data_IF_756644130527
#
_entry.id   IF_756644130527
#
_cell.length_a   1.000
_cell.length_b   1.000
_cell.length_c   1.000
_cell.angle_alpha   90.00
_cell.angle_beta   90.00
_cell.angle_gamma   90.00
#
_symmetry.space_group_name_H-M   'P 1'
#
loop_
_entity.id
_entity.type
_entity.pdbx_description
1 polymer ?
#
# COMPACT_ATOMS: atom_id res chain seq x y z
N UNK A 1 7.71 0.64 1.07
CA UNK A 1 6.49 0.39 1.24
C UNK A 1 6.56 0.14 -0.35
N UNK A 2 5.31 -0.78 -0.70
CA UNK A 2 5.36 -1.31 -2.40
C UNK A 2 3.48 -1.69 -1.94
N UNK A 3 3.37 -2.46 -3.54
CA UNK A 3 1.73 -2.91 -3.42
C UNK A 3 2.23 -4.59 -3.39
N UNK A 4 0.83 -5.24 -2.96
CA UNK A 4 0.73 -6.70 -2.39
C UNK A 4 1.17 -7.53 -3.60
N UNK A 5 2.15 -7.83 -4.08
CA UNK A 5 2.19 -8.73 -5.50
C UNK A 5 1.53 -10.00 -5.34
N UNK A 6 0.84 -10.78 -4.17
CA UNK A 6 0.28 -11.55 -3.99
C UNK A 6 -0.91 -12.09 -3.83
N UNK A 7 -1.81 -10.77 -3.89
CA UNK A 7 -3.15 -10.44 -4.17
C UNK A 7 -3.88 -11.34 -5.12
N UNK A 8 -4.50 -12.29 -5.09
CA UNK A 8 -5.31 -13.26 -6.33
C UNK A 8 -7.16 -12.53 -6.51
N UNK A 9 -6.42 -12.50 -8.06
CA UNK A 9 -7.26 -11.73 -8.63
C UNK A 9 -6.54 -10.43 -9.14
N UNK A 10 -5.74 -9.31 -8.69
CA UNK A 10 -5.36 -8.37 -9.13
C UNK A 10 -5.26 -8.56 -10.52
N UNK A 11 -5.84 -7.54 -11.58
CA UNK A 11 -5.76 -7.30 -13.02
C UNK A 11 -4.82 -6.98 -13.04
N UNK A 12 -4.31 -5.56 -12.23
CA UNK A 12 -3.24 -4.63 -12.85
C UNK A 12 -1.99 -5.03 -12.88
N UNK A 13 -1.42 -5.95 -14.19
CA UNK A 13 0.26 -6.31 -14.04
C UNK A 13 0.77 -5.51 -12.92
N UNK A 14 1.20 -4.10 -13.36
CA UNK A 14 2.67 -3.22 -13.33
C UNK A 14 1.85 -3.44 -11.15
N UNK A 15 0.93 -3.46 -10.61
CA UNK A 15 0.58 -3.49 -9.42
C UNK A 15 1.66 -4.89 -8.64
N UNK A 16 1.25 -6.03 -9.44
CA UNK A 16 2.10 -6.89 -9.23
C UNK A 16 3.25 -7.04 -9.37
N UNK A 17 4.15 -6.39 -10.50
CA UNK A 17 5.42 -6.10 -10.87
C UNK A 17 6.01 -5.55 -10.01
N UNK A 18 5.64 -4.33 -9.36
CA UNK A 18 6.61 -3.51 -8.69
C UNK A 18 6.43 -4.01 -7.26
N UNK A 19 5.50 -4.59 -7.48
CA UNK A 19 5.67 -5.21 -5.70
C UNK A 19 6.26 -6.28 -5.46
N UNK A 20 6.59 -7.09 -6.44
CA UNK A 20 7.34 -8.44 -6.79
C UNK A 20 8.90 -7.43 -6.33
N UNK A 21 9.14 -6.85 -7.35
CA UNK A 21 10.57 -5.93 -7.96
C UNK A 21 10.94 -5.03 -6.48
N UNK A 22 10.23 -4.53 -6.21
CA UNK A 22 10.24 -3.86 -4.72
C UNK A 22 10.76 -4.73 -3.65
N UNK A 23 10.31 -5.60 -3.11
CA UNK A 23 10.41 -6.51 -2.25
C UNK A 23 11.45 -7.23 -2.92
N UNK A 24 11.85 -7.62 -3.35
CA UNK A 24 13.14 -8.38 -3.65
C UNK A 24 14.03 -7.81 -3.24
N UNK A 25 14.21 -5.94 -4.73
CA UNK A 25 15.20 -5.45 -4.19
C UNK A 25 15.48 -5.20 -2.35
N UNK A 26 14.14 -4.91 -1.54
CA UNK A 26 14.54 -4.43 -0.32
C UNK A 26 15.30 -5.77 0.28
N UNK A 27 15.07 -7.10 -0.05
CA UNK A 27 15.39 -8.24 0.23
C UNK A 27 16.89 -8.51 0.13
N UNK A 28 17.36 -8.14 -1.07
CA UNK A 28 18.36 -8.40 -1.64
C UNK A 28 19.62 -7.18 -1.72
N UNK A 29 19.30 -6.21 -0.99
CA UNK A 29 20.01 -5.36 -1.10
C UNK A 29 21.25 -5.21 -0.29
N UNK A 30 21.52 -5.98 0.52
CA UNK A 30 22.27 -6.42 1.82
C UNK A 30 23.20 -6.94 1.41
N UNK A 31 23.12 -7.47 -0.19
CA UNK A 31 24.47 -8.48 0.11
C UNK A 31 24.98 -8.14 -1.73
N UNK A 32 26.36 -7.88 -0.84
CA UNK A 32 27.49 -7.41 -2.00
C UNK A 32 27.51 -8.04 -3.26
N UNK A 33 27.47 -9.67 -3.52
CA UNK A 33 27.92 -9.61 -4.64
C UNK A 33 26.54 -10.24 -5.23
N UNK A 34 25.52 -9.93 -5.29
CA UNK A 34 24.57 -9.95 -5.88
C UNK A 34 24.45 -9.13 -7.15
N UNK A 35 24.70 -7.75 -7.02
CA UNK A 35 25.11 -6.89 -8.08
C UNK A 35 26.62 -6.30 -7.75
N UNK A 36 27.61 -6.85 -7.82
CA UNK A 36 28.69 -6.24 -8.28
C UNK A 36 29.28 -4.86 -8.81
N UNK A 37 28.55 -4.63 -10.12
CA UNK A 37 29.00 -3.56 -10.69
C UNK A 37 28.36 -2.35 -9.63
N UNK A 38 27.01 -2.57 -8.64
CA UNK A 38 26.70 -1.26 -7.64
C UNK A 38 27.88 -1.30 -6.85
N UNK A 39 28.75 -1.80 -6.38
CA UNK A 39 29.35 -2.06 -5.23
C UNK A 39 31.01 -1.00 -6.26
N UNK A 40 31.40 -1.04 -7.42
CA UNK A 40 32.13 -1.01 -8.13
C UNK A 40 31.81 0.34 -8.64
N UNK A 41 30.73 0.91 -8.55
CA UNK A 41 30.37 2.47 -9.06
C UNK A 41 29.70 2.67 -7.71
N UNK A 42 30.48 2.43 -6.11
CA UNK A 42 30.19 3.01 -5.01
C UNK A 42 28.94 3.26 -3.90
N UNK A 43 28.01 2.19 -4.60
CA UNK A 43 27.06 1.83 -3.88
C UNK A 43 27.16 0.95 -2.88
N UNK A 44 27.14 1.11 -1.37
CA UNK A 44 27.12 0.43 -0.68
C UNK A 44 26.15 -0.41 -0.18
N UNK A 45 26.03 -1.69 0.09
CA UNK A 45 24.98 -2.52 0.77
C UNK A 45 23.78 -2.06 1.12
N UNK A 46 22.74 -2.61 1.80
CA UNK A 46 21.56 -1.64 2.50
C UNK A 46 20.98 -2.64 3.24
N UNK A 47 20.93 -2.94 4.36
CA UNK A 47 20.16 -3.86 5.33
C UNK A 47 18.92 -3.24 5.72
N UNK A 48 17.92 -2.93 4.66
CA UNK A 48 16.31 -2.59 5.12
C UNK A 48 15.86 -3.62 6.14
N UNK A 49 14.84 -3.27 7.24
CA UNK A 49 14.61 -3.71 8.17
C UNK A 49 13.53 -4.63 7.94
N UNK A 50 11.98 -4.22 6.76
CA UNK A 50 11.16 -4.36 6.66
C UNK A 50 10.20 -4.08 5.40
N UNK A 51 9.61 -4.70 4.49
CA UNK A 51 9.01 -4.57 3.61
C UNK A 51 7.52 -4.22 3.58
N UNK A 52 6.52 -3.14 3.40
CA UNK A 52 5.39 -3.04 4.15
C UNK A 52 4.65 -3.19 2.89
N UNK A 53 3.51 -4.12 2.74
CA UNK A 53 2.72 -4.17 1.67
C UNK A 53 1.39 -3.15 1.40
N UNK A 54 0.74 -2.71 0.58
CA UNK A 54 0.01 -1.57 0.73
C UNK A 54 -1.23 -1.88 -0.34
N UNK A 55 -2.34 -1.45 0.05
CA UNK A 55 -3.68 -1.64 -1.53
C UNK A 55 -4.46 -2.85 -1.13
N UNK A 56 -4.80 -3.38 -1.83
CA UNK A 56 -5.31 -4.75 -1.66
C UNK A 56 -4.19 -6.00 -1.29
N UNK A 57 -4.77 -6.43 -0.25
CA UNK A 57 -3.65 -7.58 0.70
C UNK A 57 -3.86 -8.62 0.47
N UNK A 58 -3.06 -9.84 -0.14
CA UNK A 58 -3.42 -11.00 0.00
C UNK A 58 -3.08 -11.93 0.93
N UNK A 59 -3.02 -11.55 1.85
CA UNK A 59 -3.22 -11.85 3.47
C UNK A 59 -4.09 -11.08 4.47
N UNK A 60 -4.32 -11.50 5.11
CA UNK A 60 -4.57 -10.38 6.56
C UNK A 60 -4.13 -9.33 6.61
N UNK A 61 -4.41 -7.93 7.15
CA UNK A 61 -3.41 -7.28 7.83
C UNK A 61 -2.85 -7.32 8.82
N UNK A 62 -1.03 -7.20 9.15
CA UNK A 62 -0.90 -7.43 10.46
C UNK A 62 -0.34 -5.73 10.86
N UNK A 63 -0.35 -5.03 10.32
CA UNK A 63 -0.59 -3.68 11.03
C UNK A 63 -1.40 -2.74 10.50
N UNK A 64 -1.89 -1.94 11.79
CA UNK A 64 -2.12 -0.60 11.09
C UNK A 64 -2.12 0.35 11.90
N UNK A 65 -2.36 1.58 10.80
CA UNK A 65 -1.23 2.84 11.24
C UNK A 65 -2.33 3.73 10.96
N UNK A 66 -2.60 4.59 12.61
CA UNK A 66 -3.76 5.74 12.43
C UNK A 66 -3.40 6.70 11.50
N UNK A 67 -4.42 7.21 11.30
CA UNK A 67 -3.82 8.61 10.38
C UNK A 67 -4.96 9.52 10.28
N UNK A 68 -5.70 9.45 11.81
CA UNK A 68 -6.68 10.54 11.88
C UNK A 68 -6.40 11.45 11.97
N UNK A 69 -5.05 12.11 12.36
CA UNK A 69 -4.61 13.45 12.84
C UNK A 69 -4.18 13.95 10.84
N UNK A 70 -3.89 13.23 9.99
CA UNK A 70 -3.30 13.53 8.76
C UNK A 70 -4.15 12.74 7.50
N UNK A 71 -5.49 12.20 7.96
CA UNK A 71 -6.59 12.12 6.88
C UNK A 71 -6.53 12.99 5.87
N UNK A 72 -6.49 14.09 6.49
CA UNK A 72 -7.02 15.33 5.14
C UNK A 72 -6.00 15.59 4.16
N UNK A 73 -4.95 15.43 5.06
CA UNK A 73 -3.48 15.93 4.25
C UNK A 73 -3.59 14.70 3.18
N UNK A 74 -3.60 13.48 3.10
CA UNK A 74 -3.63 12.23 2.28
C UNK A 74 -4.47 12.86 1.17
N UNK A 75 -6.50 12.78 1.47
CA UNK A 75 -6.89 13.47 0.84
C UNK A 75 -6.61 14.67 -0.39
N UNK A 76 -6.42 15.45 0.20
CA UNK A 76 -5.83 16.68 -0.54
C UNK A 76 -4.93 16.56 -1.29
N UNK A 77 -3.50 15.39 -0.88
CA UNK A 77 -2.40 14.80 -2.25
C UNK A 77 -3.10 13.95 -3.09
N UNK A 78 -4.40 13.29 -2.97
CA UNK A 78 -4.79 12.10 -3.77
C UNK A 78 -5.70 13.22 -5.18
N UNK A 79 -6.29 14.07 -4.40
CA UNK A 79 -6.41 14.91 -5.42
C UNK A 79 -6.12 16.14 -6.03
N UNK A 80 -4.72 16.26 -5.99
CA UNK A 80 -4.02 17.07 -6.89
C UNK A 80 -3.50 16.05 -8.32
N UNK A 81 -3.74 14.66 -8.09
CA UNK A 81 -3.61 13.47 -9.31
C UNK A 81 -4.43 13.88 -10.24
N UNK A 82 -4.26 14.26 -11.52
CA UNK A 82 -5.43 14.26 -13.07
C UNK A 82 -6.30 12.65 -12.83
N UNK A 83 -5.51 11.92 -12.73
CA UNK A 83 -6.15 10.47 -12.95
C UNK A 83 -6.61 9.77 -12.08
N UNK A 84 -6.87 10.49 -10.97
CA UNK A 84 -7.66 10.39 -9.86
C UNK A 84 -9.20 11.09 -9.99
N UNK A 85 -8.87 11.94 -10.82
CA UNK A 85 -10.07 12.81 -10.68
C UNK A 85 -10.81 12.02 -12.65
N UNK A 86 -10.01 11.73 -13.26
CA UNK A 86 -10.68 10.51 -14.28
C UNK A 86 -11.22 9.50 -14.02
N UNK A 87 -10.92 8.80 -13.34
CA UNK A 87 -11.42 7.11 -12.27
C UNK A 87 -12.59 7.72 -11.81
N UNK A 88 -12.76 8.78 -10.84
CA UNK A 88 -13.77 9.46 -9.99
C UNK A 88 -14.83 10.03 -11.43
N UNK A 89 -14.66 10.48 -12.02
CA UNK A 89 -15.50 10.96 -13.30
C UNK A 89 -16.35 9.52 -13.97
N UNK A 90 -15.81 8.59 -14.17
CA UNK A 90 -16.35 7.16 -15.05
C UNK A 90 -16.84 6.15 -13.78
N UNK A 91 -16.03 6.37 -12.14
CA UNK A 91 -17.16 5.54 -11.27
C UNK A 91 -18.63 6.31 -11.01
N UNK A 92 -18.34 7.82 -10.66
CA UNK A 92 -19.54 8.63 -9.81
C UNK A 92 -20.25 9.76 -10.73
N UNK A 93 -19.77 10.20 -12.10
CA UNK A 93 -20.68 11.03 -12.99
C UNK A 93 -19.81 10.94 -14.34
N UNK A 94 -20.04 9.32 -14.97
CA UNK A 94 -19.89 9.16 -16.36
C UNK A 94 -20.27 9.99 -17.63
N UNK A 95 -21.06 10.91 -16.99
CA UNK A 95 -21.21 12.13 -18.15
C UNK A 95 -19.98 13.34 -18.39
N UNK A 96 -19.59 13.42 -17.17
CA UNK A 96 -18.55 14.55 -17.06
C UNK A 96 -17.19 13.64 -17.70
N UNK A 97 -16.78 14.82 -19.21
CA UNK A 97 -15.41 14.42 -19.54
C UNK A 97 -14.46 14.81 -18.98
N UNK A 98 -13.74 14.09 -19.15
CA UNK A 98 -12.51 14.18 -18.07
C UNK A 98 -11.16 14.91 -18.41
N UNK A 99 -11.41 15.16 -20.14
CA UNK A 99 -10.71 15.66 -20.70
C UNK A 99 -11.28 17.42 -20.22
N UNK A 100 -12.16 17.93 -19.99
CA UNK A 100 -12.71 19.36 -20.43
C UNK A 100 -13.57 18.97 -19.33
N UNK A 101 -12.93 19.18 -17.85
CA UNK A 101 -14.00 19.21 -16.84
C UNK A 101 -14.11 21.06 -16.30
N UNK A 102 -15.33 21.48 -16.02
CA UNK A 102 -15.53 22.64 -15.89
C UNK A 102 -15.36 22.72 -14.46
N UNK A 103 -15.02 24.29 -13.95
CA UNK A 103 -14.57 24.17 -12.66
C UNK A 103 -15.99 23.90 -11.39
N UNK A 104 -17.05 23.61 -12.00
CA UNK A 104 -18.48 23.23 -10.86
C UNK A 104 -18.59 21.78 -10.99
N UNK A 105 -17.97 21.21 -12.31
CA UNK A 105 -17.87 19.83 -12.26
C UNK A 105 -16.60 19.17 -11.69
N UNK A 106 -15.53 20.31 -11.62
CA UNK A 106 -14.46 19.38 -11.12
C UNK A 106 -14.67 19.90 -9.34
N UNK A 107 -15.34 20.81 -9.18
CA UNK A 107 -15.80 21.00 -7.57
C UNK A 107 -17.09 20.08 -6.58
N UNK A 108 -17.80 19.35 -8.04
CA UNK A 108 -18.66 18.45 -7.79
C UNK A 108 -17.77 16.95 -7.52
N UNK A 109 -16.62 16.82 -8.59
CA UNK A 109 -15.49 15.39 -8.92
C UNK A 109 -15.01 15.63 -7.80
N UNK A 110 -14.40 16.41 -6.65
CA UNK A 110 -13.68 17.00 -5.92
C UNK A 110 -14.46 16.02 -4.78
N UNK A 111 -15.56 16.62 -4.64
CA UNK A 111 -16.54 16.28 -2.80
C UNK A 111 -16.71 14.67 -3.38
N UNK A 112 -16.55 14.60 -4.79
CA UNK A 112 -17.50 12.33 -4.45
C UNK A 112 -15.88 11.98 -3.66
N UNK A 113 -14.78 12.50 -4.71
CA UNK A 113 -13.43 11.83 -4.33
C UNK A 113 -13.05 12.01 -2.78
N UNK A 114 -13.07 13.03 -2.05
CA UNK A 114 -12.80 12.99 -0.81
C UNK A 114 -14.00 12.59 -0.03
N UNK A 115 -15.10 12.26 -0.68
CA UNK A 115 -16.00 11.32 0.31
C UNK A 115 -15.23 9.82 0.34
N UNK A 116 -14.91 9.29 -0.81
CA UNK A 116 -15.10 8.05 -1.29
C UNK A 116 -13.39 7.64 -0.19
N UNK A 117 -12.61 8.30 -0.57
CA UNK A 117 -11.24 8.71 -0.30
C UNK A 117 -11.41 8.20 1.61
N UNK A 118 -11.86 9.07 2.41
CA UNK A 118 -12.36 9.32 3.70
C UNK A 118 -13.06 8.36 4.09
N UNK A 119 -13.92 7.72 3.41
CA UNK A 119 -15.18 6.45 3.34
C UNK A 119 -14.00 4.87 3.84
N UNK A 120 -13.17 4.77 2.89
CA UNK A 120 -12.06 3.84 2.75
C UNK A 120 -11.34 3.92 4.04
N UNK A 121 -10.57 5.10 4.15
CA UNK A 121 -9.63 5.15 5.98
C UNK A 121 -10.14 5.14 7.19
N UNK A 122 -12.00 5.67 7.16
CA UNK A 122 -12.75 5.01 8.07
C UNK A 122 -12.79 3.48 8.42
N UNK A 123 -13.56 3.29 7.18
CA UNK A 123 -13.69 1.75 7.15
C UNK A 123 -12.47 0.96 7.70
N UNK A 124 -11.21 1.24 7.44
CA UNK A 124 -10.41 0.36 7.96
C UNK A 124 -9.98 0.62 9.56
N UNK A 125 -10.12 1.60 9.74
CA UNK A 125 -10.05 2.21 10.99
C UNK A 125 -10.53 1.82 12.02
N UNK A 126 -12.12 1.90 11.76
CA UNK A 126 -13.22 1.66 12.53
C UNK A 126 -12.99 -0.32 12.79
N UNK A 127 -11.71 -1.45 12.14
CA UNK A 127 -11.93 -2.40 12.34
C UNK A 127 -11.22 -2.71 13.53
N UNK A 128 -10.60 -1.59 13.72
CA UNK A 128 -9.30 -1.73 15.14
C UNK A 128 -9.46 -0.47 15.99
N UNK A 129 -10.83 0.04 16.37
CA UNK A 129 -10.71 0.97 17.06
C UNK A 129 -10.39 2.43 16.48
N UNK A 130 -9.86 2.97 15.96
CA UNK A 130 -9.71 4.12 15.50
C UNK A 130 -10.68 4.86 13.86
N UNK A 131 -10.36 6.25 14.53
CA UNK A 131 -11.26 7.27 13.41
C UNK A 131 -11.02 6.76 12.51
N UNK A 132 -9.48 6.87 11.80
CA UNK A 132 -9.27 6.60 10.19
C UNK A 132 -8.18 5.80 10.61
N UNK A 133 -7.86 4.52 9.57
CA UNK A 133 -6.58 4.20 9.24
C UNK A 133 -5.83 3.64 7.99
N UNK A 134 -4.93 3.30 7.85
CA UNK A 134 -4.13 2.69 6.87
C UNK A 134 -3.93 1.02 6.70
N UNK A 135 -4.41 0.04 6.56
CA UNK A 135 -3.84 -1.26 6.48
C UNK A 135 -2.49 -1.94 6.02
N UNK A 136 -1.71 -2.61 6.16
CA UNK A 136 -0.50 -3.04 5.76
C UNK A 136 -0.22 -4.50 6.52
N UNK A 137 0.35 -5.10 5.37
CA UNK A 137 0.95 -6.50 5.58
C UNK A 137 2.49 -6.12 5.59
N UNK A 138 3.32 -6.19 6.78
CA UNK A 138 4.65 -6.56 7.09
C UNK A 138 5.52 -7.71 6.85
N UNK A 139 6.53 -7.20 6.51
CA UNK A 139 7.79 -9.14 6.25
C UNK A 139 8.87 -8.14 6.77
N UNK A 140 9.55 -8.72 7.63
CA UNK A 140 10.65 -8.15 7.96
C UNK A 140 12.23 -8.92 6.54
N UNK A 141 12.79 -8.51 5.99
CA UNK A 141 13.59 -8.84 5.62
C UNK A 141 15.26 -9.15 6.64
N UNK A 142 16.55 -9.09 6.22
CA UNK A 142 17.01 -10.13 6.52
C UNK A 142 17.60 -8.77 8.08
N UNK A 143 18.25 -9.78 8.70
CA UNK A 143 18.31 -11.11 9.90
C UNK A 143 16.93 -11.40 9.98
N UNK A 144 15.53 -10.77 9.65
CA UNK A 144 14.65 -11.46 10.61
C UNK A 144 13.76 -12.02 9.41
N UNK A 145 13.92 -12.26 8.66
CA UNK A 145 13.18 -13.40 7.10
C UNK A 145 12.95 -14.49 8.25
N UNK A 146 13.32 -15.16 8.84
CA UNK A 146 13.44 -16.53 9.91
C UNK A 146 12.12 -16.22 10.67
N UNK A 147 12.23 -14.95 11.39
CA UNK A 147 10.91 -14.63 12.29
C UNK A 147 9.58 -14.26 11.30
N UNK A 148 9.75 -14.21 10.46
CA UNK A 148 8.55 -14.74 9.58
C UNK A 148 8.28 -15.98 9.36
N UNK A 149 8.72 -16.92 8.69
CA UNK A 149 8.75 -18.32 8.75
C UNK A 149 8.03 -19.13 9.72
N UNK A 150 8.38 -18.92 11.11
CA UNK A 150 7.62 -18.96 12.23
C UNK A 150 6.09 -18.65 11.88
N UNK A 151 6.19 -17.81 11.97
CA UNK A 151 4.59 -17.07 11.82
C UNK A 151 3.48 -18.06 10.90
N UNK A 152 4.29 -18.13 9.73
CA UNK A 152 3.81 -18.33 8.28
C UNK A 152 3.61 -19.78 8.26
N UNK A 153 4.67 -20.84 9.22
CA UNK A 153 4.59 -22.10 9.30
C UNK A 153 3.21 -22.20 10.03
N UNK A 154 3.37 -21.59 11.15
CA UNK A 154 1.88 -22.10 12.39
C UNK A 154 0.54 -21.43 11.30
N UNK A 155 0.64 -20.63 10.64
CA UNK A 155 -0.81 -20.43 9.76
C UNK A 155 -1.08 -21.16 9.08
N UNK A 156 0.27 -21.93 8.18
CA UNK A 156 0.18 -22.95 7.11
C UNK A 156 -0.77 -24.13 8.16
N UNK A 157 -0.27 -24.33 9.66
CA UNK A 157 -0.79 -25.35 9.96
C UNK A 157 -1.95 -25.41 10.43
N UNK A 158 -2.82 -24.09 10.29
CA UNK A 158 -4.16 -24.38 10.84
C UNK A 158 -4.47 -22.97 12.15
N UNK A 159 -3.31 -22.79 12.86
CA UNK A 159 -3.10 -21.54 13.35
C UNK A 159 -3.84 -20.10 13.14
N UNK A 160 -4.03 -19.61 13.86
CA UNK A 160 -4.47 -18.32 13.50
C UNK A 160 -3.49 -17.31 13.28
N UNK A 161 -3.74 -16.39 12.29
CA UNK A 161 -2.64 -15.34 12.47
C UNK A 161 -2.65 -14.32 13.53
N UNK A 162 -1.40 -14.21 13.74
CA UNK A 162 -1.19 -12.93 14.95
C UNK A 162 -1.93 -11.83 15.35
N UNK A 163 -2.31 -11.38 16.37
CA UNK A 163 -3.28 -10.00 15.90
C UNK A 163 -2.01 -8.87 15.83
N UNK A 164 -2.90 -7.98 14.77
CA UNK A 164 -1.93 -6.78 14.24
C UNK A 164 -1.45 -6.04 15.12
N UNK A 165 -0.75 -5.17 14.75
CA UNK A 165 -0.31 -4.08 15.57
C UNK A 165 -0.20 -2.93 14.65
N UNK A 166 -1.03 -1.84 16.01
CA UNK A 166 -1.59 -0.86 15.33
C UNK A 166 -0.74 0.69 16.22
N UNK A 167 -0.46 1.60 15.17
CA UNK A 167 0.43 2.27 15.27
C UNK A 167 -0.30 3.80 15.52
#
# INVERSE_FOLDING_TARGET
VTFDPWVAYEVHPDHLIVGRMAAEAAAFAAFPLLYTDQIKNGVEPYECSDVWFMGLLGHKPNYFVDISSTLEKKIEAALKFEATLELLANLFAPKIDPANVSPDELRKLTKYATRLFRSMSIAIGNKVDLKAAEAFFVQKTLPGHFDNFQQLTSEMLGNPSEQPKIY
#
